data_IF_537541878578
#
_entry.id   IF_537541878578
#
_cell.length_a   1.000
_cell.length_b   1.000
_cell.length_c   1.000
_cell.angle_alpha   90.00
_cell.angle_beta   90.00
_cell.angle_gamma   90.00
#
_symmetry.space_group_name_H-M   'P 1'
#
loop_
_entity.id
_entity.type
_entity.pdbx_description
1 polymer ?
#
# COMPACT_ATOMS: atom_id res chain seq x y z
N UNK A 1 0.47 17.90 -10.49
CA UNK A 1 1.79 18.38 -9.87
C UNK A 1 1.83 19.92 -9.01
N UNK A 2 1.25 19.93 -7.59
CA UNK A 2 0.97 21.30 -7.56
C UNK A 2 2.49 21.67 -6.68
N UNK A 3 2.91 22.86 -7.24
CA UNK A 3 3.96 24.07 -7.26
C UNK A 3 4.52 24.52 -6.26
N UNK A 4 3.10 25.21 -5.01
CA UNK A 4 2.88 25.48 -4.12
C UNK A 4 3.57 24.26 -3.15
N UNK A 5 3.39 23.31 -2.69
CA UNK A 5 3.67 22.53 -1.77
C UNK A 5 5.41 22.70 -1.55
N UNK A 6 5.76 23.10 -0.32
CA UNK A 6 7.21 23.17 0.03
C UNK A 6 7.48 22.45 1.07
N UNK A 7 8.09 21.86 1.11
CA UNK A 7 9.34 21.49 2.62
C UNK A 7 7.81 20.24 2.94
N UNK A 8 7.31 19.26 2.63
CA UNK A 8 6.51 18.49 2.86
C UNK A 8 6.93 17.29 2.92
N UNK A 9 7.05 16.52 3.98
CA UNK A 9 7.92 15.96 4.48
C UNK A 9 7.90 14.10 3.47
N UNK A 10 6.36 13.87 3.13
CA UNK A 10 5.71 12.55 2.21
C UNK A 10 6.30 12.91 0.92
N UNK A 11 5.82 14.21 0.56
CA UNK A 11 6.55 14.59 -0.84
C UNK A 11 8.24 14.18 -1.39
N UNK A 12 8.86 14.93 -0.30
CA UNK A 12 10.54 15.46 -0.31
C UNK A 12 11.04 13.88 -0.14
N UNK A 13 10.34 13.22 0.58
CA UNK A 13 10.93 11.98 1.12
C UNK A 13 10.94 10.78 -0.09
N UNK A 14 10.21 10.75 -0.59
CA UNK A 14 9.23 10.37 -2.18
C UNK A 14 10.68 10.78 -3.06
N UNK A 15 10.38 12.16 -3.55
CA UNK A 15 11.75 12.51 -4.30
C UNK A 15 12.50 12.31 -3.72
N UNK A 16 13.16 12.01 -2.87
CA UNK A 16 14.65 12.04 -2.50
C UNK A 16 14.87 10.28 -2.97
N UNK A 17 13.81 9.35 -1.80
CA UNK A 17 13.86 7.54 -2.15
C UNK A 17 14.09 7.35 -3.59
N UNK A 18 12.82 7.36 -4.11
CA UNK A 18 12.77 6.66 -5.42
C UNK A 18 13.69 6.54 -6.62
N UNK A 19 14.91 7.74 -6.67
CA UNK A 19 15.71 7.99 -8.02
C UNK A 19 17.00 6.38 -7.18
N UNK A 20 16.60 6.43 -5.88
CA UNK A 20 17.64 5.74 -5.60
C UNK A 20 17.96 4.17 -5.85
N UNK A 21 16.85 3.38 -6.30
CA UNK A 21 16.47 1.98 -6.79
C UNK A 21 16.07 1.96 -8.46
N UNK A 22 16.80 1.22 -9.22
CA UNK A 22 16.51 1.53 -10.65
C UNK A 22 15.02 0.43 -10.49
N UNK A 23 14.21 -0.33 -9.84
CA UNK A 23 12.97 -1.24 -9.61
C UNK A 23 12.30 -0.26 -9.14
N UNK A 24 12.34 1.81 -8.21
CA UNK A 24 11.20 1.86 -8.17
C UNK A 24 11.09 3.35 -9.17
N UNK A 25 11.66 3.47 -10.39
CA UNK A 25 12.13 4.48 -11.58
C UNK A 25 10.02 4.57 -11.42
N UNK A 26 9.55 4.10 -11.63
CA UNK A 26 7.71 3.78 -12.28
C UNK A 26 6.81 4.23 -11.15
N UNK A 27 7.73 4.65 -9.40
CA UNK A 27 7.03 4.39 -8.51
C UNK A 27 7.36 3.12 -7.36
N UNK A 28 7.21 2.85 -6.39
CA UNK A 28 7.11 2.08 -5.41
C UNK A 28 5.62 1.56 -5.31
N UNK A 29 5.23 -0.08 -5.46
CA UNK A 29 4.24 -0.36 -4.80
C UNK A 29 3.92 0.18 -3.43
N UNK A 30 2.71 0.35 -3.47
CA UNK A 30 2.24 0.86 -2.07
C UNK A 30 1.62 -0.25 -0.95
N UNK A 31 2.36 -1.13 -0.57
CA UNK A 31 2.02 -2.54 0.09
C UNK A 31 2.41 -2.58 1.35
N UNK A 32 2.98 -1.04 2.48
CA UNK A 32 2.98 -1.00 3.38
C UNK A 32 1.51 0.09 3.72
N UNK A 33 0.98 1.14 3.13
CA UNK A 33 0.30 1.56 3.37
C UNK A 33 -1.25 0.85 2.75
N UNK A 34 -0.86 0.13 2.11
CA UNK A 34 -2.19 -1.31 2.29
C UNK A 34 -2.17 -1.84 3.29
N UNK A 35 -1.53 -2.46 3.58
CA UNK A 35 -1.44 -3.24 4.98
C UNK A 35 -2.16 -2.13 6.31
N UNK A 36 -1.30 -1.40 6.49
CA UNK A 36 -2.23 -0.06 7.52
C UNK A 36 -3.28 0.03 7.46
N UNK A 37 -3.69 0.26 5.89
CA UNK A 37 -5.23 0.89 5.87
C UNK A 37 -6.41 -0.35 6.09
N UNK A 38 -5.76 -1.83 5.63
CA UNK A 38 -6.59 -2.91 6.19
C UNK A 38 -6.94 -3.25 7.20
N UNK A 39 -5.63 -3.25 8.30
CA UNK A 39 -5.42 -3.13 9.84
C UNK A 39 -6.26 -1.82 10.38
N UNK A 40 -6.36 -0.92 10.00
CA UNK A 40 -7.60 0.23 10.60
C UNK A 40 -8.87 0.24 10.06
N UNK A 41 -9.39 0.36 8.58
CA UNK A 41 -10.80 0.09 8.39
C UNK A 41 -11.28 -0.89 8.02
N UNK A 42 -10.32 -2.67 8.18
CA UNK A 42 -11.02 -3.78 7.23
C UNK A 42 -10.60 -3.65 5.90
N UNK A 43 -10.44 -4.90 5.25
CA UNK A 43 -10.33 -4.92 3.73
C UNK A 43 -11.69 -5.22 3.12
N UNK A 44 -12.88 -5.42 2.88
CA UNK A 44 -14.16 -5.44 2.77
C UNK A 44 -14.61 -4.41 1.71
N UNK A 45 -14.57 -3.02 1.87
CA UNK A 45 -14.42 -2.02 1.08
C UNK A 45 -13.17 -2.43 -0.18
N UNK A 46 -12.38 -2.37 0.02
CA UNK A 46 -11.33 -1.98 -0.82
C UNK A 46 -10.54 -3.28 -1.18
N UNK A 47 -10.70 -4.48 -0.60
CA UNK A 47 -9.98 -6.28 -1.03
C UNK A 47 -10.89 -6.91 -0.68
N UNK A 48 -11.29 -8.21 -1.06
CA UNK A 48 -11.43 -9.22 -0.87
C UNK A 48 -10.34 -10.30 -0.67
N UNK A 49 -10.65 -11.06 0.24
CA UNK A 49 -9.33 -11.77 0.64
C UNK A 49 -9.80 -13.30 -0.13
N UNK A 50 -8.48 -13.95 -0.37
CA UNK A 50 -8.20 -15.12 -0.93
C UNK A 50 -8.01 -15.89 -0.06
N UNK A 51 -8.32 -17.09 -0.02
CA UNK A 51 -7.95 -18.19 1.58
C UNK A 51 -7.13 -18.98 0.91
N UNK A 52 -5.72 -19.33 1.79
CA UNK A 52 -5.01 -20.59 1.13
C UNK A 52 -3.93 -20.54 2.31
N UNK A 53 -2.70 -20.86 1.92
CA UNK A 53 -1.66 -21.04 2.72
C UNK A 53 -0.29 -20.34 2.08
N UNK A 54 0.21 -19.49 2.58
CA UNK A 54 1.18 -19.02 1.76
C UNK A 54 2.24 -20.42 2.21
N UNK A 55 3.47 -20.96 1.45
CA UNK A 55 4.33 -22.01 1.29
C UNK A 55 5.71 -20.91 1.29
N UNK A 56 6.59 -21.27 2.60
CA UNK A 56 7.79 -20.79 2.22
C UNK A 56 9.12 -22.05 2.00
N UNK A 57 9.67 -21.46 0.44
CA UNK A 57 11.25 -22.68 0.49
C UNK A 57 11.77 -22.24 1.14
N UNK A 58 12.85 -23.16 1.28
CA UNK A 58 14.76 -22.90 1.72
C UNK A 58 14.87 -21.82 1.06
N UNK A 59 15.32 -21.40 -0.40
CA UNK A 59 15.93 -20.57 -1.12
C UNK A 59 15.01 -19.04 -0.92
N UNK A 60 14.19 -19.19 0.17
CA UNK A 60 13.40 -17.71 0.39
C UNK A 60 12.42 -17.01 -0.43
N UNK A 61 11.84 -18.29 -1.35
CA UNK A 61 10.48 -17.89 -2.57
C UNK A 61 9.24 -18.43 -1.82
N UNK A 62 8.34 -17.81 -2.11
CA UNK A 62 7.08 -18.08 -1.47
C UNK A 62 5.80 -18.62 -3.14
N UNK A 63 5.30 -19.37 -2.15
CA UNK A 63 4.38 -19.91 -3.12
C UNK A 63 2.77 -19.66 -2.65
N UNK A 64 2.09 -19.90 -2.93
CA UNK A 64 0.39 -19.76 -2.57
C UNK A 64 -0.19 -21.09 -3.04
N UNK A 65 -0.43 -21.82 -1.94
CA UNK A 65 -1.43 -23.32 -1.86
C UNK A 65 -3.20 -22.77 -1.01
N UNK A 66 -3.35 -22.76 -2.66
CA UNK A 66 -5.00 -22.28 -2.61
C UNK A 66 -6.25 -23.48 -1.78
N UNK A 67 -5.60 -24.86 -1.69
CA UNK A 67 -5.98 -25.91 -0.64
C UNK A 67 -5.57 -25.36 0.82
N UNK A 68 -5.06 -24.94 0.68
CA UNK A 68 -4.53 -24.56 2.09
C UNK A 68 -5.17 -23.93 3.06
N UNK A 69 -5.04 -24.15 4.58
CA UNK A 69 -6.16 -22.96 5.17
C UNK A 69 -5.28 -22.35 5.91
N UNK A 70 -5.82 -21.09 7.05
CA UNK A 70 -5.34 -20.82 7.98
C UNK A 70 -4.87 -18.85 7.80
N UNK A 71 -4.43 -19.25 6.12
CA UNK A 71 -3.89 -17.63 5.86
C UNK A 71 -4.96 -16.91 4.92
N UNK A 72 -4.62 -15.71 4.52
CA UNK A 72 -5.66 -14.99 3.30
C UNK A 72 -4.80 -13.65 2.22
N UNK A 73 -4.56 -13.41 1.38
CA UNK A 73 -4.16 -12.89 0.70
C UNK A 73 -4.84 -11.13 0.56
N UNK A 74 -4.71 -10.44 0.30
CA UNK A 74 -5.60 -9.57 -0.44
C UNK A 74 -5.85 -9.49 -2.18
N UNK A 75 -6.92 -9.68 -2.48
CA UNK A 75 -7.17 -9.31 -4.31
C UNK A 75 -7.52 -8.33 -4.22
N UNK A 76 -7.79 -7.64 -5.15
CA UNK A 76 -8.21 -5.98 -5.80
C UNK A 76 -9.64 -5.88 -5.87
N UNK A 77 -10.11 -5.53 -4.84
CA UNK A 77 -11.95 -5.20 -5.20
C UNK A 77 -12.44 -3.84 -5.52
N UNK A 78 -11.80 -2.93 -5.41
CA UNK A 78 -11.87 -1.26 -5.77
C UNK A 78 -10.76 -1.40 -6.74
N UNK A 79 -10.80 -0.03 -8.08
CA UNK A 79 -9.99 0.00 -8.83
C UNK A 79 -8.75 0.85 -8.07
N UNK A 80 -7.70 0.40 -8.60
CA UNK A 80 -6.28 0.66 -8.16
C UNK A 80 -6.50 2.48 -7.97
N UNK A 81 -6.75 3.04 -9.35
CA UNK A 81 -6.83 4.52 -8.48
C UNK A 81 -7.49 4.80 -7.43
N UNK A 82 -8.37 4.74 -7.45
CA UNK A 82 -9.59 5.14 -6.27
C UNK A 82 -8.67 4.35 -4.83
N UNK A 83 -8.46 3.57 -4.87
CA UNK A 83 -7.47 2.91 -3.39
C UNK A 83 -6.61 3.90 -3.64
N UNK A 84 -5.98 4.48 -4.35
CA UNK A 84 -4.80 5.57 -4.52
C UNK A 84 -4.99 6.71 -3.85
N UNK A 85 -6.17 7.25 -4.46
CA UNK A 85 -6.91 8.28 -4.34
C UNK A 85 -7.33 8.58 -2.56
N UNK A 86 -7.94 7.55 -1.96
CA UNK A 86 -7.85 7.10 -0.44
C UNK A 86 -6.83 7.09 0.40
N UNK A 87 -5.63 6.63 -0.06
CA UNK A 87 -4.18 6.30 0.45
C UNK A 87 -3.66 7.68 0.48
N UNK A 88 -3.50 8.18 -0.49
CA UNK A 88 -2.92 9.67 -0.92
C UNK A 88 -3.68 10.87 -0.07
N UNK A 89 -5.03 11.11 -0.17
CA UNK A 89 -5.70 11.47 0.94
C UNK A 89 -5.45 11.35 2.48
N UNK A 90 -5.23 10.49 2.60
CA UNK A 90 -4.87 10.09 4.14
C UNK A 90 -2.95 10.44 4.51
N UNK A 91 -2.15 10.14 3.58
CA UNK A 91 -1.07 10.62 3.97
C UNK A 91 -0.96 11.83 3.83
N UNK A 92 -1.83 12.65 3.11
CA UNK A 92 -1.80 14.09 3.01
C UNK A 92 -2.28 14.79 3.76
N UNK A 93 -2.99 13.92 4.80
CA UNK A 93 -3.91 14.84 6.00
C UNK A 93 -2.74 15.74 6.86
N UNK A 94 -3.28 16.80 6.77
CA UNK A 94 -2.77 17.94 7.92
C UNK A 94 -3.77 18.36 9.14
N UNK A 95 -3.50 17.94 10.38
CA UNK A 95 -3.97 18.14 11.01
C UNK A 95 -4.66 19.59 11.49
N UNK A 96 -5.97 19.73 11.28
CA UNK A 96 -7.05 21.50 11.61
C UNK A 96 -6.50 21.59 13.02
N UNK A 97 -6.07 23.19 13.01
CA UNK A 97 -6.21 23.54 14.47
C UNK A 97 -7.70 23.71 14.86
N UNK A 98 -8.18 23.09 15.93
CA UNK A 98 -9.23 23.22 16.42
C UNK A 98 -9.37 24.55 16.85
N UNK A 99 -10.48 25.39 16.61
CA UNK A 99 -10.50 26.52 17.61
C UNK A 99 -11.27 26.28 18.76
#
# INVERSE_FOLDING_TARGET
RNAAIRNSPPKDVFRISIPLDKQDKDGRMSWDQTAVLVAVKGSALFYDLNPGRMVTAADGSNTWDERGTGHAHLVEKMAVPEVTAVIDRLMMHQPMRKK
#
